data_IF_048937587096
#
_entry.id   IF_048937587096
#
_cell.length_a   1.000
_cell.length_b   1.000
_cell.length_c   1.000
_cell.angle_alpha   90.00
_cell.angle_beta   90.00
_cell.angle_gamma   90.00
#
_symmetry.space_group_name_H-M   'P 1'
#
loop_
_entity.id
_entity.type
_entity.pdbx_description
1 polymer ?
#
# COMPACT_ATOMS: atom_id res chain seq x y z
N UNK A 1 -1.39 -5.58 -30.61
CA UNK A 1 -0.68 -4.52 -29.50
C UNK A 1 0.00 -5.53 -28.55
N UNK A 2 1.43 -6.00 -28.33
CA UNK A 2 1.61 -6.32 -27.15
C UNK A 2 1.51 -5.59 -26.24
N UNK A 3 1.01 -5.46 -24.66
CA UNK A 3 1.02 -4.67 -23.72
C UNK A 3 2.34 -4.30 -23.42
N UNK A 4 3.30 -3.28 -23.03
CA UNK A 4 4.40 -3.12 -22.48
C UNK A 4 4.38 -4.17 -21.91
N UNK A 5 5.70 -4.94 -20.81
CA UNK A 5 5.86 -5.45 -20.19
C UNK A 5 6.37 -4.97 -18.65
N UNK A 6 5.82 -5.44 -17.84
CA UNK A 6 5.64 -4.09 -16.46
C UNK A 6 6.81 -4.12 -15.68
N UNK A 7 6.89 -3.05 -15.14
CA UNK A 7 8.07 -2.69 -14.24
C UNK A 7 8.66 -3.68 -13.48
N UNK A 8 6.98 -4.44 -12.59
CA UNK A 8 7.75 -5.35 -11.71
C UNK A 8 6.83 -6.61 -12.54
N UNK A 9 7.26 -7.73 -12.42
CA UNK A 9 6.35 -9.16 -12.65
C UNK A 9 6.72 -10.34 -11.85
N UNK A 10 5.95 -10.71 -11.45
CA UNK A 10 6.53 -11.74 -10.30
C UNK A 10 5.18 -12.84 -10.53
N UNK A 11 5.44 -14.22 -10.97
CA UNK A 11 4.59 -15.11 -11.54
C UNK A 11 5.00 -16.58 -10.44
N UNK A 12 4.17 -17.24 -9.61
CA UNK A 12 3.89 -18.55 -8.94
C UNK A 12 5.18 -17.98 -7.83
N UNK A 13 5.55 -16.98 -7.81
CA UNK A 13 6.55 -17.10 -6.40
C UNK A 13 6.16 -17.54 -5.11
N UNK A 14 7.39 -18.69 -4.61
CA UNK A 14 7.67 -19.68 -3.52
C UNK A 14 8.53 -18.98 -2.76
N UNK A 15 8.25 -18.39 -1.32
CA UNK A 15 9.60 -18.98 -0.46
C UNK A 15 9.21 -19.60 0.70
N UNK A 16 10.59 -20.27 0.78
CA UNK A 16 10.62 -21.26 1.95
C UNK A 16 11.46 -21.25 2.89
N UNK A 17 11.41 -21.20 3.74
CA UNK A 17 12.41 -20.61 5.48
C UNK A 17 12.65 -22.35 6.18
N UNK A 18 13.00 -23.25 5.82
CA UNK A 18 13.06 -24.63 6.81
C UNK A 18 11.35 -24.91 6.55
N UNK A 19 10.42 -25.01 7.60
CA UNK A 19 9.35 -25.72 7.46
C UNK A 19 8.40 -24.24 7.16
N UNK A 20 8.46 -23.07 7.20
CA UNK A 20 7.59 -22.31 6.69
C UNK A 20 7.79 -21.54 5.28
N UNK A 21 6.53 -21.55 4.87
CA UNK A 21 6.27 -21.10 3.50
C UNK A 21 5.78 -19.83 3.64
N UNK A 22 7.03 -18.85 3.29
CA UNK A 22 6.74 -17.13 3.25
C UNK A 22 6.14 -16.65 2.14
N UNK A 23 6.11 -17.53 0.96
CA UNK A 23 5.37 -16.89 -0.49
C UNK A 23 5.11 -18.21 -0.86
N UNK A 24 3.43 -18.62 -1.16
CA UNK A 24 2.80 -19.61 -1.76
C UNK A 24 2.30 -19.00 -3.28
N UNK A 25 3.16 -19.66 -4.09
CA UNK A 25 2.48 -19.37 -5.65
C UNK A 25 1.80 -17.35 -5.78
N UNK A 26 2.50 -16.86 -5.59
CA UNK A 26 2.22 -15.48 -5.02
C UNK A 26 2.60 -14.59 -6.74
N UNK A 27 1.76 -13.73 -6.81
CA UNK A 27 1.32 -13.13 -8.43
C UNK A 27 1.80 -11.84 -7.93
N UNK A 28 2.26 -10.82 -8.58
CA UNK A 28 2.61 -9.15 -8.49
C UNK A 28 2.80 -8.35 -9.92
N UNK A 29 2.03 -7.85 -10.34
CA UNK A 29 2.64 -7.24 -11.83
C UNK A 29 2.33 -5.74 -10.52
N UNK A 30 3.36 -4.63 -11.18
CA UNK A 30 3.61 -3.64 -11.34
C UNK A 30 3.83 -2.59 -12.38
N UNK A 31 2.62 -1.90 -13.14
CA UNK A 31 2.59 -1.93 -14.38
C UNK A 31 3.81 -0.21 -14.66
N UNK A 32 4.30 0.12 -16.00
CA UNK A 32 5.26 1.61 -15.84
C UNK A 32 4.73 2.68 -15.68
N UNK A 33 4.94 3.85 -14.78
CA UNK A 33 4.60 5.15 -14.82
C UNK A 33 3.29 4.95 -13.55
N UNK A 34 2.74 4.04 -13.10
CA UNK A 34 1.33 4.11 -11.99
C UNK A 34 2.31 4.14 -10.78
N UNK A 35 1.50 4.10 -10.18
CA UNK A 35 1.62 3.93 -7.85
C UNK A 35 1.15 2.39 -7.75
N UNK A 36 1.52 1.36 -7.22
CA UNK A 36 1.10 0.12 -7.13
C UNK A 36 1.15 0.53 -5.30
N UNK A 37 0.65 -0.42 -4.78
CA UNK A 37 0.03 -0.26 -3.25
C UNK A 37 0.11 -1.65 -3.09
N UNK A 38 1.16 -2.61 -2.13
CA UNK A 38 1.34 -3.71 -1.92
C UNK A 38 0.37 -3.74 -0.34
N UNK A 39 -0.59 -4.36 -0.31
CA UNK A 39 -1.18 -4.31 0.44
C UNK A 39 -1.50 -5.62 1.70
N UNK A 40 -1.10 -5.35 3.27
CA UNK A 40 -1.48 -6.65 3.79
C UNK A 40 -0.68 -6.72 5.18
N UNK A 41 -1.43 -7.46 5.78
CA UNK A 41 -0.92 -7.42 7.39
C UNK A 41 0.35 -7.50 7.70
N UNK A 42 1.41 -7.48 8.96
CA UNK A 42 2.61 -7.84 9.42
C UNK A 42 2.70 -9.42 9.13
N UNK A 43 3.68 -9.72 8.49
CA UNK A 43 4.14 -11.13 8.44
C UNK A 43 3.18 -11.89 7.27
N UNK A 44 2.55 -11.01 6.08
CA UNK A 44 1.86 -11.66 5.37
C UNK A 44 2.37 -12.16 3.81
N UNK A 45 4.29 -11.20 4.16
CA UNK A 45 5.18 -11.95 2.95
C UNK A 45 5.62 -10.58 2.79
N UNK A 46 4.73 -9.48 2.36
CA UNK A 46 5.54 -8.56 1.96
C UNK A 46 7.33 -7.77 1.56
N UNK A 47 7.55 -7.66 3.02
CA UNK A 47 8.81 -7.41 2.90
C UNK A 47 9.92 -9.03 2.68
N UNK A 48 9.66 -10.07 2.56
CA UNK A 48 9.47 -11.12 1.90
C UNK A 48 9.73 -11.14 0.32
N UNK A 49 8.55 -10.50 -0.66
CA UNK A 49 8.64 -10.08 -1.31
C UNK A 49 9.94 -9.07 -2.12
N UNK A 50 9.98 -8.02 -1.13
CA UNK A 50 10.44 -7.21 -1.70
C UNK A 50 11.83 -7.24 -2.10
N UNK A 51 12.62 -8.18 -0.80
CA UNK A 51 13.93 -8.46 -0.66
C UNK A 51 14.03 -9.45 -1.98
N UNK A 52 13.17 -10.31 -2.29
CA UNK A 52 13.70 -10.56 -3.47
C UNK A 52 13.40 -10.16 -4.88
N UNK A 53 12.67 -9.13 -5.09
CA UNK A 53 12.64 -8.31 -5.89
C UNK A 53 14.15 -7.41 -5.73
N UNK A 54 14.68 -6.62 -4.65
CA UNK A 54 15.69 -6.44 -4.58
C UNK A 54 17.34 -7.32 -4.67
N UNK A 55 17.02 -8.48 -5.01
CA UNK A 55 17.89 -9.38 -5.31
C UNK A 55 18.46 -9.74 -4.11
N UNK A 56 17.99 -9.67 -3.18
CA UNK A 56 18.92 -9.87 -1.53
C UNK A 56 18.54 -11.22 -1.08
N UNK A 57 17.15 -11.90 -1.55
CA UNK A 57 16.72 -12.92 -1.31
C UNK A 57 16.17 -13.78 -2.48
N UNK A 58 17.07 -15.19 -2.83
CA UNK A 58 16.42 -16.02 -3.98
C UNK A 58 15.29 -17.09 -3.63
N UNK A 59 14.36 -16.74 -4.59
CA UNK A 59 13.17 -17.52 -4.62
C UNK A 59 13.19 -19.05 -4.57
N UNK A 60 12.40 -19.47 -3.87
CA UNK A 60 12.47 -21.04 -3.83
C UNK A 60 12.04 -21.71 -5.25
N UNK A 61 11.08 -21.00 -5.58
CA UNK A 61 10.38 -21.55 -6.96
C UNK A 61 9.79 -20.51 -8.01
N UNK A 62 9.45 -20.09 -9.19
CA UNK A 62 8.63 -19.39 -9.53
C UNK A 62 9.32 -18.21 -10.34
N UNK A 63 8.84 -17.00 -10.33
CA UNK A 63 9.60 -16.35 -11.66
C UNK A 63 9.29 -14.59 -11.08
N UNK A 64 10.69 -13.82 -10.98
CA UNK A 64 10.56 -11.87 -10.53
C UNK A 64 11.34 -11.82 -11.66
N UNK A 65 10.60 -10.52 -12.54
CA UNK A 65 11.45 -9.67 -13.01
C UNK A 65 10.83 -8.26 -12.42
N UNK A 66 12.23 -7.65 -12.54
CA UNK A 66 12.35 -6.15 -12.57
C UNK A 66 13.07 -5.19 -13.77
N UNK A 67 12.42 -4.90 -14.10
CA UNK A 67 12.76 -3.60 -15.01
C UNK A 67 13.47 -4.54 -16.50
N UNK A 68 12.59 -6.03 -16.14
CA UNK A 68 12.79 -6.71 -17.71
C UNK A 68 14.19 -7.50 -17.11
N UNK A 69 14.29 -7.37 -15.98
CA UNK A 69 15.69 -8.55 -15.64
C UNK A 69 15.26 -9.76 -14.79
N UNK A 70 16.56 -10.56 -14.00
CA UNK A 70 16.30 -11.13 -13.26
C UNK A 70 16.70 -10.22 -12.07
N UNK A 71 16.24 -10.37 -10.70
CA UNK A 71 16.44 -9.73 -9.81
C UNK A 71 17.87 -10.58 -8.83
N UNK A 72 17.88 -11.58 -9.41
CA UNK A 72 19.18 -12.45 -8.53
C UNK A 72 20.43 -12.47 -9.28
N UNK A 73 20.26 -12.48 -10.80
CA UNK A 73 21.42 -12.40 -11.57
C UNK A 73 21.89 -11.09 -11.97
N UNK A 74 20.95 -10.37 -12.52
CA UNK A 74 21.06 -8.97 -12.94
C UNK A 74 21.53 -7.98 -12.08
N UNK A 75 20.98 -8.28 -10.20
CA UNK A 75 20.72 -7.27 -9.18
C UNK A 75 21.58 -5.98 -9.17
N UNK A 76 23.02 -5.76 -9.84
CA UNK A 76 23.64 -4.78 -9.91
C UNK A 76 22.92 -3.76 -11.10
N UNK A 77 23.00 -4.43 -11.93
CA UNK A 77 22.50 -3.28 -13.42
C UNK A 77 20.88 -2.89 -13.14
N UNK A 78 19.73 -3.46 -12.26
CA UNK A 78 18.79 -3.01 -11.95
C UNK A 78 18.83 -2.21 -10.85
N UNK A 79 19.73 -2.52 -9.74
CA UNK A 79 20.21 -1.09 -8.60
C UNK A 79 20.64 0.26 -9.03
N UNK A 80 20.90 0.30 -10.15
CA UNK A 80 21.38 1.42 -10.61
C UNK A 80 20.18 2.29 -11.36
N UNK A 81 19.13 1.37 -11.70
CA UNK A 81 17.77 2.23 -12.24
C UNK A 81 16.64 1.93 -10.92
N UNK A 82 17.30 1.62 -9.82
CA UNK A 82 15.97 1.38 -8.57
C UNK A 82 16.38 2.41 -7.56
N UNK A 83 15.25 3.08 -6.42
CA UNK A 83 15.65 3.10 -5.39
C UNK A 83 14.80 2.42 -4.35
N UNK A 84 15.13 2.13 -2.71
CA UNK A 84 14.91 1.49 -2.41
C UNK A 84 14.44 2.48 -0.50
N UNK A 85 13.50 2.06 -0.20
CA UNK A 85 13.18 2.98 1.09
C UNK A 85 12.83 2.10 2.25
N UNK A 86 13.70 1.58 2.86
CA UNK A 86 13.90 0.47 3.91
C UNK A 86 12.24 0.45 4.77
N UNK A 87 11.70 -0.55 5.49
CA UNK A 87 10.29 -0.19 6.50
C UNK A 87 11.37 0.23 8.04
N UNK A 88 12.35 -0.53 8.25
CA UNK A 88 13.22 -0.59 9.40
C UNK A 88 14.15 0.08 8.93
N UNK A 89 14.66 1.79 8.62
CA UNK A 89 15.77 1.84 8.85
C UNK A 89 17.13 2.59 9.79
N UNK A 90 17.82 1.72 9.35
CA UNK A 90 19.16 1.29 10.02
C UNK A 90 20.28 2.07 9.48
N UNK A 91 21.23 3.17 9.89
CA UNK A 91 21.91 3.85 9.56
C UNK A 91 23.21 3.68 10.64
N UNK A 92 24.49 3.78 9.86
CA UNK A 92 25.77 4.14 10.88
C UNK A 92 25.67 4.80 11.61
N UNK A 93 25.76 4.71 13.31
CA UNK A 93 25.87 5.21 14.05
C UNK A 93 26.80 6.90 14.10
N UNK A 94 27.72 6.20 13.37
CA UNK A 94 28.95 7.38 13.57
C UNK A 94 28.55 8.35 12.25
N UNK A 95 27.56 8.16 11.64
CA UNK A 95 28.12 9.03 10.67
C UNK A 95 26.60 10.02 10.96
N UNK A 96 26.62 11.45 10.57
CA UNK A 96 25.96 12.26 10.17
C UNK A 96 24.82 11.71 9.40
N UNK A 97 23.69 12.67 9.34
CA UNK A 97 22.46 12.68 8.22
C UNK A 97 22.85 12.60 6.66
N UNK A 98 23.55 14.08 6.99
CA UNK A 98 23.91 13.73 5.58
C UNK A 98 25.30 13.05 4.92
N UNK A 99 26.16 12.91 5.77
CA UNK A 99 26.83 11.63 5.41
C UNK A 99 26.03 10.02 5.19
N UNK A 100 25.16 9.92 5.80
CA UNK A 100 24.55 8.62 5.55
C UNK A 100 23.76 8.55 3.90
N UNK A 101 22.89 10.05 3.54
CA UNK A 101 22.65 10.40 2.65
C UNK A 101 24.12 9.88 1.43
N UNK A 102 24.93 10.57 1.48
CA UNK A 102 26.14 10.61 0.30
C UNK A 102 26.45 9.09 0.39
N UNK A 103 26.44 8.33 1.38
CA UNK A 103 26.69 6.54 1.28
C UNK A 103 25.54 6.40 0.44
N UNK A 104 24.36 6.68 1.07
CA UNK A 104 23.26 6.00 0.37
C UNK A 104 22.85 6.23 -1.47
N UNK A 105 23.39 7.41 -1.40
CA UNK A 105 23.07 7.85 -3.23
C UNK A 105 24.88 7.67 -3.60
N UNK A 106 25.66 7.33 -3.29
CA UNK A 106 26.99 7.00 -3.80
C UNK A 106 26.82 6.45 -5.52
N UNK A 107 27.41 7.71 -6.19
CA UNK A 107 27.60 7.09 -7.70
C UNK A 107 26.55 7.93 -8.39
N UNK A 108 25.49 8.80 -7.61
CA UNK A 108 24.72 9.55 -7.95
C UNK A 108 25.77 10.93 -8.30
N UNK A 109 25.96 12.06 -9.55
CA UNK A 109 26.65 12.91 -9.22
C UNK A 109 25.46 13.83 -10.33
N UNK A 110 25.80 15.41 -9.92
CA UNK A 110 25.96 17.07 -11.02
C UNK A 110 24.81 17.90 -9.91
N UNK A 111 24.58 18.31 -10.42
CA UNK A 111 23.87 19.79 -10.12
C UNK A 111 22.75 19.72 -9.87
N UNK A 112 21.73 18.70 -10.58
CA UNK A 112 20.50 18.64 -10.61
C UNK A 112 20.05 17.71 -9.04
N UNK A 113 21.02 16.43 -8.87
CA UNK A 113 20.71 15.46 -7.92
C UNK A 113 21.27 16.48 -6.66
N UNK A 114 22.44 17.32 -6.47
CA UNK A 114 22.52 18.12 -5.40
C UNK A 114 21.05 18.71 -5.07
N UNK A 115 20.98 19.79 -5.69
CA UNK A 115 19.36 21.23 -5.99
C UNK A 115 18.49 19.92 -5.24
N UNK A 116 18.32 18.69 -5.90
CA UNK A 116 16.89 17.95 -5.26
C UNK A 116 17.23 17.52 -3.32
N UNK A 117 18.78 16.99 -3.34
CA UNK A 117 19.16 16.65 -1.97
C UNK A 117 18.96 17.74 -1.20
N UNK A 118 19.07 18.46 -1.32
CA UNK A 118 18.88 19.92 -0.78
C UNK A 118 17.82 20.46 -0.59
N UNK A 119 16.66 20.40 -1.25
CA UNK A 119 15.27 20.33 -1.26
C UNK A 119 14.77 19.56 -0.46
N UNK A 120 15.08 18.58 -0.99
CA UNK A 120 14.29 17.40 0.13
C UNK A 120 14.69 17.46 1.90
N UNK A 121 16.02 17.79 2.14
CA UNK A 121 16.56 17.92 3.24
C UNK A 121 15.44 19.19 4.26
N UNK A 122 15.43 19.95 3.34
CA UNK A 122 14.32 21.49 3.77
C UNK A 122 13.24 20.81 3.79
N UNK A 123 12.64 20.36 3.24
CA UNK A 123 10.79 20.07 2.74
C UNK A 123 10.56 19.02 3.79
N UNK A 124 11.66 17.89 4.37
CA UNK A 124 11.35 16.90 5.12
C UNK A 124 12.16 17.42 7.00
N UNK A 125 12.11 18.82 6.84
CA UNK A 125 13.14 19.56 7.90
C UNK A 125 13.96 18.31 9.07
N UNK A 126 14.94 17.93 8.03
CA UNK A 126 16.26 16.91 8.52
C UNK A 126 16.96 17.80 8.47
N UNK A 127 17.70 17.94 9.82
CA UNK A 127 19.15 18.55 10.07
C UNK A 127 19.89 17.72 9.55
N UNK A 128 20.71 17.61 8.56
CA UNK A 128 21.72 16.85 8.12
C UNK A 128 23.43 16.76 8.82
N UNK A 129 23.18 17.59 10.06
CA UNK A 129 24.30 17.56 10.88
C UNK A 129 24.63 17.00 12.19
N UNK A 130 23.19 16.41 12.32
CA UNK A 130 23.25 15.49 13.68
C UNK A 130 23.78 13.67 13.30
N UNK A 131 23.99 13.38 14.29
CA UNK A 131 24.86 12.10 13.91
C UNK A 131 23.81 10.86 14.45
N UNK A 132 24.05 9.93 13.52
CA UNK A 132 22.35 9.03 13.11
C UNK A 132 22.31 7.98 14.54
N UNK A 133 23.01 8.29 15.22
CA UNK A 133 22.95 7.55 17.01
C UNK A 133 21.94 8.29 17.66
N UNK A 134 21.51 9.68 17.67
CA UNK A 134 21.00 10.71 17.84
C UNK A 134 19.71 10.95 17.25
N UNK A 135 19.52 10.15 16.35
CA UNK A 135 17.82 10.50 15.52
C UNK A 135 17.02 9.56 15.96
N UNK A 136 15.71 10.00 16.54
CA UNK A 136 14.41 8.93 16.51
C UNK A 136 14.06 8.30 15.24
N UNK A 137 13.26 7.30 15.42
CA UNK A 137 12.99 6.36 14.02
C UNK A 137 12.07 7.10 12.75
N UNK A 138 11.41 8.62 13.08
CA UNK A 138 11.25 9.10 11.98
C UNK A 138 12.31 9.75 11.45
N UNK A 139 13.48 10.46 12.08
CA UNK A 139 14.32 11.51 11.52
C UNK A 139 15.33 10.11 10.59
N UNK A 140 15.85 8.98 11.50
CA UNK A 140 16.01 7.99 10.33
C UNK A 140 15.50 7.38 9.01
N UNK A 141 14.20 7.32 9.27
CA UNK A 141 13.32 7.66 7.86
C UNK A 141 13.43 8.49 6.90
N UNK A 142 13.28 9.75 7.63
CA UNK A 142 13.68 11.14 6.60
C UNK A 142 14.52 10.58 5.47
N UNK A 143 15.97 10.64 6.63
CA UNK A 143 17.39 10.27 5.93
C UNK A 143 16.87 9.32 4.37
N UNK A 144 16.34 7.94 4.90
CA UNK A 144 16.35 7.02 3.51
C UNK A 144 15.50 7.66 2.43
N UNK A 145 14.22 7.99 3.12
CA UNK A 145 13.07 9.02 1.89
C UNK A 145 13.95 10.06 1.19
N UNK A 146 14.84 10.97 1.82
CA UNK A 146 16.22 11.78 1.36
C UNK A 146 16.82 11.16 0.33
N UNK A 147 17.75 10.14 0.65
CA UNK A 147 18.61 9.46 -0.29
C UNK A 147 17.79 8.64 -1.14
N UNK A 148 16.31 8.43 -1.34
CA UNK A 148 16.00 7.69 -2.37
C UNK A 148 14.85 8.68 -3.46
N UNK A 149 14.64 9.90 -2.87
CA UNK A 149 13.65 10.53 -3.69
C UNK A 149 14.30 11.83 -4.49
N UNK A 150 16.00 11.84 -3.96
CA UNK A 150 17.02 12.48 -4.52
C UNK A 150 17.38 12.13 -6.25
N UNK A 151 17.42 10.35 -6.04
CA UNK A 151 18.05 9.73 -7.35
C UNK A 151 17.02 10.24 -8.13
N UNK A 152 17.43 9.80 -9.47
CA UNK A 152 16.50 10.12 -10.70
C UNK A 152 16.23 8.80 -11.28
N UNK A 153 15.47 7.82 -11.03
CA UNK A 153 15.56 6.66 -11.26
C UNK A 153 14.44 5.90 -11.94
N UNK A 154 14.11 4.66 -12.72
CA UNK A 154 13.08 4.41 -13.13
C UNK A 154 11.61 3.75 -12.22
N UNK A 155 12.60 3.03 -11.40
CA UNK A 155 11.35 2.18 -10.36
C UNK A 155 11.37 2.69 -8.68
N UNK A 156 10.62 2.86 -7.95
CA UNK A 156 10.84 3.32 -6.68
C UNK A 156 10.11 2.04 -5.71
N UNK A 157 10.92 1.45 -5.04
CA UNK A 157 10.37 0.41 -4.02
C UNK A 157 10.45 0.90 -2.52
N UNK A 158 9.17 1.21 -2.16
CA UNK A 158 9.03 1.88 -0.51
C UNK A 158 8.54 0.68 0.64
N UNK A 159 9.10 0.29 1.18
CA UNK A 159 8.31 -0.92 2.25
C UNK A 159 7.84 0.13 3.55
N UNK A 160 6.69 0.49 3.83
CA UNK A 160 6.55 0.67 4.85
C UNK A 160 7.05 2.29 4.89
N UNK A 161 7.12 3.51 4.20
CA UNK A 161 7.92 4.27 3.78
C UNK A 161 7.27 5.93 4.79
N UNK A 162 6.38 5.26 5.53
CA UNK A 162 5.84 6.60 6.43
C UNK A 162 5.98 6.44 8.01
N UNK A 163 6.06 5.00 7.87
CA UNK A 163 6.44 4.54 9.60
C UNK A 163 6.92 5.24 10.75
N UNK A 164 6.80 6.03 11.43
CA UNK A 164 6.87 6.59 12.67
C UNK A 164 7.21 8.37 11.93
N UNK A 165 6.56 8.66 10.60
CA UNK A 165 6.52 10.45 10.88
C UNK A 165 5.66 10.66 11.42
N UNK A 166 5.47 11.97 11.17
CA UNK A 166 4.67 12.95 11.63
C UNK A 166 3.66 13.05 10.87
N UNK A 167 2.36 13.84 10.95
CA UNK A 167 1.55 14.08 10.02
C UNK A 167 1.80 15.28 8.84
N UNK A 168 2.42 15.88 9.38
CA UNK A 168 3.03 16.74 7.62
C UNK A 168 3.97 16.33 7.23
N UNK A 169 4.89 15.28 7.71
CA UNK A 169 5.67 14.79 6.88
C UNK A 169 5.06 13.86 6.31
N UNK A 170 4.11 13.15 6.51
CA UNK A 170 3.16 12.18 5.67
C UNK A 170 2.81 12.73 4.26
N UNK A 171 2.02 14.35 4.47
CA UNK A 171 1.46 15.23 3.83
C UNK A 171 2.97 15.31 2.27
N UNK A 172 4.06 15.59 3.01
CA UNK A 172 5.08 15.99 2.58
C UNK A 172 5.44 14.76 1.23
N UNK A 173 5.45 13.25 2.00
CA UNK A 173 5.91 12.07 1.37
C UNK A 173 4.70 11.98 0.25
N UNK A 174 4.02 12.20 0.41
CA UNK A 174 2.42 12.18 -0.09
C UNK A 174 2.66 13.18 -1.49
N UNK A 175 2.83 14.33 -1.44
CA UNK A 175 3.09 15.25 -2.34
C UNK A 175 4.49 14.85 -3.41
N UNK A 176 5.63 13.97 -3.00
CA UNK A 176 6.63 13.80 -3.27
C UNK A 176 6.20 12.53 -4.26
N UNK A 177 5.38 11.27 -3.60
CA UNK A 177 4.82 10.24 -4.49
C UNK A 177 4.11 10.87 -5.70
N UNK A 178 3.05 12.12 -5.67
CA UNK A 178 2.48 12.54 -6.59
C UNK A 178 3.51 12.84 -7.46
N UNK A 179 4.04 13.76 -7.27
CA UNK A 179 5.25 14.26 -8.03
C UNK A 179 5.98 13.15 -9.00
N UNK A 180 6.37 12.37 -8.09
CA UNK A 180 7.28 10.79 -8.97
C UNK A 180 6.19 10.21 -10.12
N UNK A 181 4.92 10.31 -9.72
CA UNK A 181 3.68 9.50 -10.92
C UNK A 181 3.69 10.60 -12.09
N UNK A 182 3.65 11.97 -11.58
CA UNK A 182 3.64 12.53 -12.92
C UNK A 182 4.48 13.13 -13.60
N UNK A 183 6.01 12.73 -12.85
CA UNK A 183 7.12 12.39 -14.12
C UNK A 183 7.42 10.90 -14.66
N UNK A 184 6.18 10.43 -14.63
CA UNK A 184 6.08 9.12 -14.92
C UNK A 184 6.89 7.65 -14.51
N UNK A 185 7.69 8.06 -13.15
CA UNK A 185 8.52 6.66 -12.24
C UNK A 185 7.09 6.26 -12.21
N UNK A 186 8.04 5.02 -11.88
CA UNK A 186 7.31 3.78 -11.20
C UNK A 186 7.74 3.38 -9.85
N UNK A 187 6.13 3.39 -8.71
CA UNK A 187 6.23 3.01 -7.60
C UNK A 187 5.82 1.90 -7.23
N UNK A 188 6.34 0.79 -6.44
CA UNK A 188 5.71 0.08 -5.21
C UNK A 188 5.97 0.20 -3.90
N UNK A 189 4.63 0.66 -3.23
CA UNK A 189 4.77 1.05 -2.11
C UNK A 189 3.89 -0.30 -1.47
N UNK A 190 4.34 -1.09 -0.26
CA UNK A 190 4.37 -1.46 0.59
C UNK A 190 3.18 -0.68 1.97
N UNK A 191 1.94 -0.53 2.51
CA UNK A 191 1.56 -0.09 3.51
C UNK A 191 0.76 -1.87 4.27
N UNK A 192 0.60 -1.22 5.63
CA UNK A 192 -0.66 -2.13 6.11
C UNK A 192 -1.44 -0.65 6.24
N UNK A 193 -1.44 0.58 6.19
CA UNK A 193 -2.41 1.60 6.17
C UNK A 193 -3.33 1.05 4.67
N UNK A 194 -4.53 1.36 4.70
CA UNK A 194 -5.39 1.41 3.70
C UNK A 194 -5.77 2.81 3.67
N UNK A 195 -5.77 3.71 4.03
CA UNK A 195 -6.08 4.97 3.79
C UNK A 195 -4.89 5.75 2.88
N UNK A 196 -3.78 5.60 3.38
CA UNK A 196 -2.60 5.89 2.26
C UNK A 196 -2.40 4.96 0.99
N UNK A 197 -2.77 3.91 0.89
CA UNK A 197 -2.88 3.18 -0.24
C UNK A 197 -3.77 3.46 -1.39
N UNK A 198 -5.56 4.27 -0.44
CA UNK A 198 -6.23 4.68 -1.22
C UNK A 198 -5.66 5.86 -1.34
N UNK A 199 -5.26 6.83 -1.30
CA UNK A 199 -4.74 8.29 -1.35
C UNK A 199 -3.89 8.23 -2.47
N UNK A 200 -3.01 7.46 -2.11
CA UNK A 200 -1.19 7.26 -3.27
C UNK A 200 -1.54 6.38 -4.44
N UNK A 201 -2.44 5.01 -4.41
CA UNK A 201 -1.96 4.16 -5.38
C UNK A 201 -3.13 4.77 -6.87
N UNK A 202 -2.68 3.84 -8.08
CA UNK A 202 -3.74 3.59 -9.16
C UNK A 202 -4.05 1.88 -9.00
N UNK A 203 -3.12 1.15 -9.00
CA UNK A 203 -3.72 -0.37 -8.69
C UNK A 203 -2.90 -0.77 -7.10
N UNK A 204 -3.51 -1.79 -6.86
CA UNK A 204 -3.54 -2.33 -5.19
C UNK A 204 -3.38 -4.08 -5.67
N UNK A 205 -2.36 -4.50 -4.54
CA UNK A 205 -2.28 -5.87 -4.48
C UNK A 205 -2.69 -6.55 -2.81
N UNK A 206 -3.73 -7.01 -3.17
CA UNK A 206 -3.73 -7.57 -1.40
C UNK A 206 -2.69 -8.79 -1.10
N UNK A 207 -1.99 -9.48 0.13
CA UNK A 207 -1.44 -10.24 0.08
C UNK A 207 -1.90 -10.93 1.30
N UNK A 208 -2.26 -11.96 1.53
CA UNK A 208 -2.17 -12.64 3.02
C UNK A 208 -1.97 -14.33 2.71
N UNK A 209 -1.02 -14.41 3.66
CA UNK A 209 -0.48 -15.40 3.90
C UNK A 209 0.57 -16.27 2.95
N UNK A 210 1.63 -15.25 1.86
CA UNK A 210 2.39 -15.32 0.97
C UNK A 210 1.51 -15.56 -0.14
N UNK A 211 0.13 -15.28 -0.34
CA UNK A 211 -0.78 -15.29 -1.55
C UNK A 211 -1.45 -14.10 -1.70
N UNK A 212 -1.80 -14.01 -3.10
CA UNK A 212 -2.37 -12.58 -3.49
C UNK A 212 -3.76 -13.04 -3.48
N UNK A 213 -4.49 -11.83 -2.65
CA UNK A 213 -5.96 -12.38 -2.57
C UNK A 213 -6.91 -11.71 -3.61
N UNK A 214 -6.48 -10.24 -3.72
CA UNK A 214 -7.19 -9.35 -4.44
C UNK A 214 -5.86 -8.58 -5.36
N UNK A 215 -5.93 -7.98 -6.84
CA UNK A 215 -5.06 -7.37 -7.45
C UNK A 215 -6.26 -6.60 -8.67
N UNK A 216 -6.27 -5.29 -8.58
CA UNK A 216 -6.42 -4.65 -9.45
C UNK A 216 -6.65 -2.79 -9.45
N UNK A 217 -7.14 -2.20 -10.32
CA UNK A 217 -7.35 -0.87 -9.54
C UNK A 217 -8.31 -0.27 -8.63
N UNK A 218 -8.07 0.97 -7.85
CA UNK A 218 -8.80 1.39 -6.92
C UNK A 218 -10.48 1.16 -7.12
N UNK A 219 -10.57 1.17 -8.61
CA UNK A 219 -11.90 1.34 -8.90
C UNK A 219 -12.73 -0.17 -9.25
N UNK A 220 -11.70 -1.05 -9.76
CA UNK A 220 -12.40 -2.38 -9.50
C UNK A 220 -12.48 -3.29 -8.09
N UNK A 221 -11.71 -2.29 -7.26
CA UNK A 221 -11.58 -3.33 -6.21
C UNK A 221 -12.79 -2.61 -5.24
N UNK A 222 -13.38 -1.58 -5.29
CA UNK A 222 -14.40 -1.04 -4.74
C UNK A 222 -15.42 -1.56 -5.42
N UNK A 223 -15.74 -1.99 -6.54
CA UNK A 223 -16.98 -2.65 -7.34
C UNK A 223 -17.29 -4.14 -7.10
N UNK A 224 -16.05 -4.43 -6.13
CA UNK A 224 -16.24 -6.02 -5.47
C UNK A 224 -16.88 -5.72 -4.04
N UNK A 225 -16.66 -4.50 -3.58
CA UNK A 225 -17.71 -3.96 -2.15
C UNK A 225 -18.96 -3.43 -2.27
N UNK A 226 -19.59 -3.14 -1.14
CA UNK A 226 -20.93 -2.63 -1.06
C UNK A 226 -20.68 -1.16 -0.36
N UNK A 227 -21.85 -0.40 -0.90
CA UNK A 227 -21.86 0.81 -0.15
C UNK A 227 -22.77 0.69 0.89
N UNK A 228 -22.22 1.39 2.24
CA UNK A 228 -23.23 1.09 3.45
C UNK A 228 -24.39 1.90 3.49
N UNK A 229 -25.23 2.06 3.41
CA UNK A 229 -26.32 2.99 4.44
C UNK A 229 -26.85 3.10 5.16
N UNK A 230 -26.71 4.44 6.26
CA UNK A 230 -27.04 4.53 7.49
C UNK A 230 -28.01 5.66 7.36
N UNK A 231 -29.62 5.67 8.22
CA UNK A 231 -30.36 6.67 8.18
C UNK A 231 -30.92 6.05 9.59
N UNK A 232 -31.96 7.15 9.73
CA UNK A 232 -32.80 7.13 10.67
C UNK A 232 -34.17 7.19 10.38
N UNK A 233 -35.31 6.26 10.66
CA UNK A 233 -36.86 6.08 10.53
C UNK A 233 -37.70 5.61 11.31
N UNK A 234 -38.88 6.04 11.66
CA UNK A 234 -39.81 5.60 12.70
C UNK A 234 -40.62 4.25 12.17
N UNK A 235 -40.75 4.31 10.50
CA UNK A 235 -41.38 3.50 9.52
C UNK A 235 -40.69 1.75 9.41
N UNK A 236 -41.37 0.95 9.56
CA UNK A 236 -40.88 -0.17 9.27
C UNK A 236 -39.89 -0.56 8.19
N UNK A 237 -38.73 -0.60 7.98
CA UNK A 237 -38.08 -1.08 6.95
C UNK A 237 -38.19 -2.66 5.75
N UNK A 238 -39.34 -3.24 6.37
CA UNK A 238 -39.44 -4.50 5.69
C UNK A 238 -39.48 -4.33 3.87
N UNK A 239 -39.84 -3.24 3.41
CA UNK A 239 -39.84 -2.89 2.46
C UNK A 239 -38.08 -3.17 1.36
N UNK A 240 -37.04 -2.34 2.11
CA UNK A 240 -35.83 -2.93 2.03
C UNK A 240 -35.59 -4.39 1.85
N UNK A 241 -36.08 -5.33 3.12
CA UNK A 241 -35.47 -6.99 2.79
C UNK A 241 -35.99 -7.38 1.67
N UNK A 242 -37.29 -6.79 0.69
CA UNK A 242 -37.45 -7.24 -0.48
C UNK A 242 -36.55 -7.15 -1.84
N UNK A 243 -35.56 -6.23 -1.28
CA UNK A 243 -35.07 -5.30 -2.99
C UNK A 243 -33.33 -6.11 -2.84
N UNK A 244 -33.38 -7.07 -4.41
CA UNK A 244 -32.35 -7.35 -4.57
C UNK A 244 -31.13 -6.41 -4.13
N UNK A 245 -30.36 -7.06 -4.04
CA UNK A 245 -28.85 -6.36 -3.60
C UNK A 245 -28.58 -5.52 -2.32
N UNK A 246 -29.89 -5.54 -1.72
CA UNK A 246 -29.97 -4.96 0.42
C UNK A 246 -29.41 -5.90 0.46
N UNK A 247 -28.06 -6.53 1.67
CA UNK A 247 -27.54 -6.74 2.58
C UNK A 247 -27.13 -6.46 3.81
N UNK A 248 -27.37 -7.43 4.96
CA UNK A 248 -27.40 -7.20 5.95
C UNK A 248 -27.85 -6.13 6.73
N UNK A 249 -29.38 -6.20 6.53
CA UNK A 249 -30.07 -5.18 7.13
C UNK A 249 -29.96 -5.07 8.55
N UNK A 250 -29.87 -3.63 9.40
CA UNK A 250 -30.04 -4.38 10.42
C UNK A 250 -31.10 -2.75 11.12
N UNK A 251 -31.88 -2.46 11.80
CA UNK A 251 -32.75 -1.75 12.30
C UNK A 251 -33.12 -1.56 13.68
N UNK A 252 -32.33 -0.88 14.42
CA UNK A 252 -32.55 -0.70 15.77
C UNK A 252 -32.85 0.26 16.21
N UNK A 253 -33.82 1.01 17.40
CA UNK A 253 -33.74 1.60 17.95
C UNK A 253 -34.35 3.33 16.65
N UNK A 254 -34.89 3.06 16.04
CA UNK A 254 -34.56 3.76 15.03
C UNK A 254 -33.74 4.48 13.59
N UNK A 255 -32.77 3.62 14.30
CA UNK A 255 -31.66 3.60 13.21
C UNK A 255 -31.48 2.40 12.22
N UNK A 256 -31.26 2.51 11.39
CA UNK A 256 -30.89 1.68 10.28
C UNK A 256 -29.59 1.94 9.32
N UNK A 257 -29.34 0.62 9.13
CA UNK A 257 -27.89 0.42 8.77
C UNK A 257 -28.23 -0.85 7.53
N UNK A 258 -26.94 -0.80 6.48
CA UNK A 258 -27.51 -1.85 5.83
C UNK A 258 -26.09 -1.66 4.34
N UNK A 259 -26.10 -3.31 3.68
CA UNK A 259 -25.40 -2.71 2.57
C UNK A 259 -25.64 -3.10 1.29
N UNK A 260 -25.30 -2.24 0.60
CA UNK A 260 -26.08 -2.25 -0.65
C UNK A 260 -24.98 -2.10 -2.30
N UNK A 261 -25.55 -3.16 -3.11
CA UNK A 261 -24.85 -3.20 -4.54
C UNK A 261 -24.85 -1.77 -5.00
N UNK A 262 -23.59 -1.10 -5.36
CA UNK A 262 -23.95 0.13 -6.59
C UNK A 262 -25.51 -0.11 -7.43
N UNK A 263 -25.28 -1.08 -7.80
CA UNK A 263 -26.90 -0.92 -9.16
C UNK A 263 -27.87 -1.25 -8.62
N UNK A 264 -28.03 -1.48 -7.41
CA UNK A 264 -28.97 -1.48 -6.70
C UNK A 264 -29.89 0.25 -5.82
N UNK A 265 -28.38 0.81 -5.60
CA UNK A 265 -29.24 2.33 -5.55
C UNK A 265 -29.94 2.91 -5.91
N UNK A 266 -30.34 2.78 -6.92
CA UNK A 266 -31.35 3.63 -8.05
C UNK A 266 -32.66 2.90 -7.78
N UNK A 267 -33.28 1.44 -6.94
CA UNK A 267 -33.96 0.93 -6.45
C UNK A 267 -34.39 1.39 -4.67
N UNK A 268 -32.96 1.07 -4.41
CA UNK A 268 -33.53 1.58 -2.94
C UNK A 268 -33.50 2.99 -2.32
N UNK A 269 -33.38 3.66 -3.37
CA UNK A 269 -33.17 5.46 -2.95
C UNK A 269 -34.82 5.83 -2.95
N UNK A 270 -35.76 5.70 -4.16
CA UNK A 270 -37.01 5.91 -3.56
C UNK A 270 -37.44 5.22 -2.13
N UNK A 271 -37.42 3.86 -2.23
CA UNK A 271 -38.10 2.87 -1.10
C UNK A 271 -37.46 4.23 0.62
N UNK A 272 -36.20 4.86 0.54
CA UNK A 272 -35.91 5.02 1.74
C UNK A 272 -36.80 6.69 1.69
N UNK A 273 -37.12 7.04 0.63
CA UNK A 273 -37.92 8.35 0.49
C UNK A 273 -39.44 8.60 1.03
N UNK A 274 -39.83 6.47 0.73
CA UNK A 274 -40.97 6.93 1.01
C UNK A 274 -41.00 6.66 2.63
N UNK A 275 -39.85 5.51 3.21
CA UNK A 275 -39.92 5.51 4.26
C UNK A 275 -39.42 7.08 5.19
N UNK A 276 -39.41 8.05 4.25
CA UNK A 276 -39.56 9.18 5.26
C UNK A 276 -37.84 9.58 6.47
N UNK A 277 -36.73 8.80 5.36
CA UNK A 277 -35.44 8.96 6.05
C UNK A 277 -35.04 10.03 6.93
N UNK A 278 -34.78 10.23 7.99
CA UNK A 278 -33.92 11.37 7.94
C UNK A 278 -32.13 11.04 8.45
N UNK A 279 -31.29 11.90 8.19
CA UNK A 279 -30.10 12.11 8.71
C UNK A 279 -29.24 10.69 7.22
N UNK A 280 -29.57 10.82 6.22
CA UNK A 280 -29.33 9.38 5.14
C UNK A 280 -27.60 9.65 5.15
N UNK A 281 -26.63 9.12 5.16
CA UNK A 281 -25.74 8.59 4.35
C UNK A 281 -25.31 7.75 3.99
N UNK A 282 -24.80 7.91 2.91
CA UNK A 282 -24.12 6.77 1.46
C UNK A 282 -23.09 6.36 1.63
N UNK A 283 -22.37 5.46 2.55
CA UNK A 283 -21.06 5.73 2.20
C UNK A 283 -20.25 4.64 1.40
N UNK A 284 -19.28 5.19 0.56
CA UNK A 284 -18.94 4.11 -0.59
C UNK A 284 -17.95 3.05 -0.05
N UNK A 285 -17.84 1.98 -0.88
CA UNK A 285 -17.32 0.73 -0.05
C UNK A 285 -15.67 1.26 -0.28
N UNK A 286 -14.89 1.13 1.13
CA UNK A 286 -13.77 1.27 1.28
C UNK A 286 -12.86 0.06 0.86
N UNK A 287 -11.69 0.22 0.61
CA UNK A 287 -10.82 -0.60 0.92
C UNK A 287 -10.34 -1.44 2.43
N UNK A 288 -11.21 -0.73 3.44
CA UNK A 288 -11.25 -1.78 4.73
C UNK A 288 -12.33 -2.61 4.63
N UNK A 289 -13.33 -2.75 4.05
CA UNK A 289 -14.26 -3.23 4.28
C UNK A 289 -13.71 -4.81 3.20
N UNK A 290 -13.13 -4.35 2.50
CA UNK A 290 -12.64 -5.72 1.65
C UNK A 290 -11.45 -6.24 2.44
N UNK A 291 -10.67 -5.47 3.23
CA UNK A 291 -9.71 -6.10 3.63
C UNK A 291 -10.04 -7.17 4.79
N UNK A 292 -11.66 -6.29 5.62
CA UNK A 292 -11.93 -6.96 6.34
C UNK A 292 -12.69 -8.42 6.68
N UNK A 293 -13.28 -8.17 4.75
CA UNK A 293 -13.89 -9.56 4.57
C UNK A 293 -12.97 -10.76 4.33
N UNK A 294 -11.39 -10.65 4.38
CA UNK A 294 -10.78 -11.38 3.89
C UNK A 294 -9.60 -11.55 5.29
N UNK A 295 -9.82 -10.81 6.53
CA UNK A 295 -8.96 -10.80 7.40
C UNK A 295 -10.21 -10.98 8.92
N UNK A 296 -10.86 -10.86 8.69
CA UNK A 296 -12.75 -10.77 9.42
C UNK A 296 -12.39 -11.97 10.42
N UNK A 297 -12.04 -13.21 9.95
CA UNK A 297 -12.30 -14.65 10.07
C UNK A 297 -11.50 -14.43 11.92
N UNK A 298 -9.96 -13.62 11.54
CA UNK A 298 -9.03 -13.89 12.55
C UNK A 298 -9.56 -12.79 13.71
N UNK A 299 -10.07 -12.25 13.86
CA UNK A 299 -10.41 -11.02 14.54
C UNK A 299 -11.78 -11.63 15.48
N UNK A 300 -11.78 -12.65 15.79
CA UNK A 300 -12.40 -13.57 16.44
C UNK A 300 -12.14 -14.04 17.19
N UNK A 301 -11.87 -13.52 18.51
CA UNK A 301 -11.14 -14.25 19.76
C UNK A 301 -11.92 -15.73 19.78
N UNK A 302 -11.01 -16.26 19.74
CA UNK A 302 -11.48 -17.81 19.69
C UNK A 302 -12.00 -17.86 21.40
N UNK A 303 -13.45 -17.79 21.77
CA UNK A 303 -14.05 -18.40 22.76
C UNK A 303 -13.62 -19.95 23.15
N UNK A 304 -12.35 -19.44 23.90
CA UNK A 304 -12.06 -20.51 25.25
C UNK A 304 -13.56 -21.57 25.48
N UNK A 305 -13.49 -22.72 25.17
CA UNK A 305 -14.47 -23.41 25.02
C UNK A 305 -13.69 -24.23 27.08
N UNK A 306 -14.19 -23.31 28.08
CA UNK A 306 -13.96 -23.89 29.40
C UNK A 306 -14.86 -25.26 29.49
N UNK A 307 -14.20 -26.02 29.61
CA UNK A 307 -14.86 -27.37 30.01
C UNK A 307 -13.74 -28.29 31.17
#
# INVERSE_FOLDING_TARGET
MTSPEPAVHVRELTKTFGATRALDGFDLTVPHGEVTGFLGPNGAGKSTTIRVLLGLLRASSGTARVLGRDPWRDAVAIHHRLAYVPGDTNLWPGLTGGEAIDVLTRGESGERHRRRREELIERFELDPTKRARTYSKGNRQKVALVAALSRDVDLYIMDEPTSGLDPLMEAIFTDEVARLRADGRTVLLSSHILAEVEKLCDTVTIIRAGKAVESGTLAELRHLTRSTVAATTDADPAPLTRLDGVHDLVAENGRLRFDVDDRALHDVLPVLTALGVTGLTITPPSLEDLFLRHYGDELEPATEGAS
#
